data_IF_668861304425
#
_entry.id   IF_668861304425
#
_cell.length_a   1.000
_cell.length_b   1.000
_cell.length_c   1.000
_cell.angle_alpha   90.00
_cell.angle_beta   90.00
_cell.angle_gamma   90.00
#
_symmetry.space_group_name_H-M   'P 1'
#
loop_
_entity.id
_entity.type
_entity.pdbx_description
1 polymer ?
#
# COMPACT_ATOMS: atom_id res chain seq x y z
N UNK A 1 1.16 -10.05 0.72
CA UNK A 1 1.03 -9.06 1.97
C UNK A 1 1.08 -8.01 2.26
N UNK A 2 -0.12 -7.18 2.14
CA UNK A 2 -0.60 -6.15 2.36
C UNK A 2 0.22 -5.10 3.22
N UNK A 3 1.67 -5.18 3.51
CA UNK A 3 2.09 -3.62 3.99
C UNK A 3 2.13 -2.72 3.75
N UNK A 4 1.19 -1.54 4.25
CA UNK A 4 0.25 -0.18 3.98
C UNK A 4 1.99 0.38 4.52
N UNK A 5 3.10 0.31 3.31
CA UNK A 5 3.96 1.39 3.30
C UNK A 5 4.37 3.13 4.38
N UNK A 6 2.98 3.64 5.06
CA UNK A 6 2.92 4.81 5.68
C UNK A 6 3.91 4.82 6.58
N UNK A 7 4.75 5.71 6.73
CA UNK A 7 6.18 5.89 7.40
C UNK A 7 7.01 4.96 7.46
N UNK A 8 7.24 4.26 6.21
CA UNK A 8 8.63 3.01 6.19
C UNK A 8 9.63 3.99 5.66
N UNK A 9 10.85 3.32 5.71
CA UNK A 9 11.83 3.80 4.77
C UNK A 9 11.89 3.27 3.73
N UNK A 10 12.84 3.94 2.59
CA UNK A 10 12.20 3.89 1.00
C UNK A 10 13.72 3.81 0.77
N UNK A 11 13.70 3.10 -0.63
CA UNK A 11 15.25 3.40 -1.01
C UNK A 11 15.33 4.66 -2.09
N UNK A 12 16.56 5.32 -2.25
CA UNK A 12 16.41 6.03 -2.93
C UNK A 12 17.95 5.76 -3.90
N UNK A 13 17.87 5.42 -5.47
CA UNK A 13 18.94 5.34 -5.54
C UNK A 13 19.58 6.91 -6.51
N UNK A 14 21.53 6.49 -6.51
CA UNK A 14 21.94 7.76 -6.77
C UNK A 14 21.57 8.92 -7.42
N UNK A 15 20.56 8.33 -8.56
CA UNK A 15 19.97 8.96 -10.24
C UNK A 15 18.89 9.79 -9.46
N UNK A 16 18.54 9.93 -8.31
CA UNK A 16 17.67 10.79 -7.17
C UNK A 16 16.59 11.08 -7.79
N UNK A 17 15.62 10.63 -9.13
CA UNK A 17 14.35 10.72 -9.63
C UNK A 17 12.88 10.28 -8.41
N UNK A 18 13.29 9.07 -8.14
CA UNK A 18 12.44 8.19 -7.98
C UNK A 18 12.74 7.40 -6.68
N UNK A 19 11.81 7.30 -5.53
CA UNK A 19 11.88 6.52 -4.45
C UNK A 19 11.23 5.25 -4.62
N UNK A 20 12.06 3.97 -3.55
CA UNK A 20 10.86 2.73 -4.03
C UNK A 20 11.16 2.21 -2.50
N UNK A 21 9.73 1.35 -2.27
CA UNK A 21 9.71 0.97 -1.27
C UNK A 21 10.34 -0.43 -1.37
N UNK A 22 10.40 -1.08 -0.17
CA UNK A 22 11.35 -2.17 0.19
C UNK A 22 10.53 -3.23 -0.41
N UNK A 23 10.14 -3.60 -1.32
CA UNK A 23 9.67 -4.73 -1.59
C UNK A 23 10.48 -5.26 -2.97
N UNK A 24 10.79 -6.97 -2.89
CA UNK A 24 11.27 -7.19 -3.83
C UNK A 24 10.67 -7.25 -4.97
N UNK A 25 9.29 -7.12 -5.27
CA UNK A 25 8.44 -6.77 -6.83
C UNK A 25 9.33 -6.25 -7.19
N UNK A 26 9.80 -5.11 -7.23
CA UNK A 26 10.46 -3.63 -7.81
C UNK A 26 11.63 -4.34 -8.10
N UNK A 27 11.74 -4.48 -9.80
CA UNK A 27 12.95 -4.47 -10.21
C UNK A 27 14.19 -3.92 -9.56
N UNK A 28 13.95 -2.65 -9.46
CA UNK A 28 14.87 -2.00 -8.65
C UNK A 28 15.37 -1.89 -7.47
N UNK A 29 14.45 -1.97 -6.61
CA UNK A 29 15.08 -2.55 -4.98
C UNK A 29 15.16 -3.99 -4.73
N UNK A 30 14.59 -4.79 -5.68
CA UNK A 30 15.44 -6.47 -6.04
C UNK A 30 16.60 -6.20 -6.25
N UNK A 31 17.14 -5.27 -7.17
CA UNK A 31 19.06 -4.92 -7.90
C UNK A 31 19.69 -4.36 -6.64
N UNK A 32 18.56 -3.74 -5.75
CA UNK A 32 19.46 -2.54 -4.61
C UNK A 32 19.48 -4.22 -3.66
N UNK A 33 18.69 -4.81 -2.97
CA UNK A 33 19.20 -5.91 -1.96
C UNK A 33 20.03 -6.90 -2.70
N UNK A 34 20.17 -7.25 -3.82
CA UNK A 34 20.98 -7.81 -4.07
C UNK A 34 22.63 -7.60 -4.33
N UNK A 35 23.17 -6.22 -3.79
CA UNK A 35 24.07 -5.53 -4.14
C UNK A 35 24.74 -4.73 -4.96
N UNK A 36 23.47 -4.88 -6.24
CA UNK A 36 24.14 -4.53 -7.79
C UNK A 36 24.02 -3.01 -7.78
N UNK A 37 22.93 -2.37 -7.10
CA UNK A 37 22.70 -1.01 -6.81
C UNK A 37 22.67 -0.09 -5.74
N UNK A 38 23.88 1.00 -6.08
CA UNK A 38 23.62 1.71 -4.60
C UNK A 38 22.51 2.77 -4.45
N UNK A 39 21.80 2.57 -3.10
CA UNK A 39 20.78 3.78 -2.90
C UNK A 39 21.28 3.61 -1.22
N UNK A 40 20.38 5.16 -0.81
CA UNK A 40 20.09 5.76 0.23
C UNK A 40 18.88 4.84 1.10
N UNK A 41 19.24 4.60 1.75
CA UNK A 41 17.93 4.43 2.96
C UNK A 41 17.63 5.44 3.55
N UNK A 42 16.14 6.49 3.67
CA UNK A 42 15.81 7.17 3.65
C UNK A 42 14.16 7.18 4.52
N UNK A 43 13.84 8.18 5.24
CA UNK A 43 12.30 7.92 5.40
C UNK A 43 11.78 8.53 4.01
N UNK A 44 10.35 7.61 4.29
CA UNK A 44 9.24 8.15 2.95
C UNK A 44 8.90 9.79 2.65
N UNK A 45 8.76 10.39 4.17
CA UNK A 45 8.95 11.83 4.47
C UNK A 45 9.71 12.42 3.88
N UNK A 46 10.63 11.92 4.07
CA UNK A 46 12.02 12.99 3.51
C UNK A 46 12.27 12.99 2.12
N UNK A 47 11.73 11.44 1.53
CA UNK A 47 11.59 11.80 0.36
C UNK A 47 11.07 12.25 -0.73
N UNK A 48 9.61 12.83 -0.11
CA UNK A 48 8.56 13.51 -0.73
C UNK A 48 9.02 14.72 -0.22
N UNK A 49 9.70 15.03 0.63
CA UNK A 49 10.10 16.39 1.04
C UNK A 49 11.15 16.78 0.23
N UNK A 50 11.96 16.34 -0.21
CA UNK A 50 12.72 16.34 -1.43
C UNK A 50 12.66 16.28 -2.70
N UNK A 51 11.27 15.85 -2.89
CA UNK A 51 10.43 16.44 -4.30
C UNK A 51 10.29 14.99 -5.48
N UNK A 52 11.07 13.80 -4.43
CA UNK A 52 10.87 12.35 -5.21
C UNK A 52 9.50 12.04 -5.91
N UNK A 53 9.40 11.55 -6.73
CA UNK A 53 8.27 10.86 -6.78
C UNK A 53 8.37 9.21 -6.90
N UNK A 54 7.25 8.73 -6.52
CA UNK A 54 7.25 6.94 -6.27
C UNK A 54 7.89 6.21 -7.72
N UNK A 55 8.16 5.28 -7.70
CA UNK A 55 8.39 4.42 -8.83
C UNK A 55 7.24 3.97 -8.78
N UNK A 56 7.48 3.98 -10.35
CA UNK A 56 5.98 3.70 -11.41
C UNK A 56 5.55 2.26 -10.96
N UNK A 57 6.07 1.34 -10.86
CA UNK A 57 5.91 0.12 -10.58
C UNK A 57 5.55 -0.40 -8.99
N UNK A 58 6.12 0.11 -8.27
CA UNK A 58 5.78 0.68 -6.63
C UNK A 58 4.38 1.08 -6.71
N UNK A 59 4.16 2.00 -7.75
CA UNK A 59 3.00 2.49 -7.48
C UNK A 59 1.85 1.81 -7.75
N UNK A 60 2.02 0.91 -9.14
CA UNK A 60 1.30 -0.15 -9.51
C UNK A 60 0.50 -1.26 -8.63
N UNK A 61 1.51 -1.41 -7.83
CA UNK A 61 1.71 -2.56 -6.83
C UNK A 61 0.89 -2.75 -5.41
N UNK A 62 1.43 -1.30 -5.27
CA UNK A 62 0.45 -0.49 -3.81
C UNK A 62 -1.26 -0.14 -4.45
N UNK A 63 -1.52 0.07 -5.48
CA UNK A 63 -2.84 0.28 -6.01
C UNK A 63 -3.39 -0.96 -6.05
N UNK A 64 -2.92 -2.13 -6.86
CA UNK A 64 -3.16 -3.05 -6.65
C UNK A 64 -3.90 -3.63 -5.59
N UNK A 65 -3.00 -3.79 -4.31
CA UNK A 65 -2.97 -3.72 -2.70
C UNK A 65 -4.37 -3.13 -2.23
N UNK A 66 -4.20 -1.96 -2.56
CA UNK A 66 -5.19 -1.00 -2.18
C UNK A 66 -6.92 -1.56 -3.07
N UNK A 67 -6.71 -2.13 -3.99
CA UNK A 67 -8.15 -2.33 -4.82
C UNK A 67 -8.38 -3.87 -4.08
N UNK A 68 -7.72 -4.69 -3.77
CA UNK A 68 -8.05 -6.10 -3.01
C UNK A 68 -8.34 -5.67 -2.03
N UNK A 69 -7.60 -4.55 -1.17
CA UNK A 69 -8.25 -4.73 0.45
C UNK A 69 -10.02 -4.00 0.37
N UNK A 70 -10.41 -3.14 -0.65
CA UNK A 70 -11.40 -2.66 -1.13
C UNK A 70 -12.75 -3.72 -1.34
N UNK A 71 -12.16 -5.12 -2.09
CA UNK A 71 -13.21 -6.04 -2.56
C UNK A 71 -13.46 -7.00 -1.90
N UNK A 72 -12.14 -7.19 -0.41
CA UNK A 72 -12.73 -7.82 0.41
C UNK A 72 -13.99 -7.43 1.60
N UNK A 73 -13.25 -5.94 1.95
CA UNK A 73 -14.35 -5.34 2.94
C UNK A 73 -16.20 -5.29 2.26
N UNK A 74 -16.33 -5.52 0.92
CA UNK A 74 -17.38 -5.76 0.26
C UNK A 74 -18.42 -7.12 0.39
N UNK A 75 -17.45 -7.95 0.73
CA UNK A 75 -17.88 -9.20 0.74
C UNK A 75 -18.46 -9.59 2.21
N UNK A 76 -17.82 -8.99 3.45
CA UNK A 76 -18.18 -9.29 4.48
C UNK A 76 -19.52 -7.82 5.05
N UNK A 77 -20.09 -7.37 4.43
CA UNK A 77 -21.02 -6.64 4.33
C UNK A 77 -22.48 -7.85 3.95
N UNK A 78 -22.06 -8.31 2.70
CA UNK A 78 -23.27 -9.10 2.33
C UNK A 78 -23.73 -10.11 3.18
N UNK A 79 -22.30 -11.14 4.15
CA UNK A 79 -22.57 -12.06 4.90
C UNK A 79 -23.35 -11.83 6.07
N UNK A 80 -23.53 -10.32 6.41
CA UNK A 80 -23.93 -9.77 7.84
C UNK A 80 -25.33 -9.25 7.76
N UNK A 81 -25.40 -9.00 6.43
CA UNK A 81 -27.03 -8.92 5.89
C UNK A 81 -28.19 -9.69 5.95
N UNK A 82 -27.93 -11.04 6.29
CA UNK A 82 -29.06 -11.42 6.16
C UNK A 82 -29.37 -12.30 7.78
N UNK A 83 -28.62 -11.91 9.25
CA UNK A 83 -28.91 -12.12 10.32
C UNK A 83 -30.23 -11.43 11.57
N UNK A 84 -30.62 -10.18 10.41
CA UNK A 84 -30.91 -8.99 11.07
C UNK A 84 -32.62 -8.41 10.30
N UNK A 85 -33.35 -9.78 10.65
CA UNK A 85 -34.92 -9.01 10.08
C UNK A 85 -35.68 -10.07 11.03
N UNK A 86 -35.78 -9.84 12.78
CA UNK A 86 -36.60 -9.81 13.37
C UNK A 86 -37.27 -8.59 13.78
N UNK A 87 -38.47 -8.53 13.09
CA UNK A 87 -38.87 -6.66 13.03
C UNK A 87 -39.47 -7.06 14.65
N UNK A 88 -38.46 -6.59 15.85
CA UNK A 88 -39.13 -5.51 16.28
C UNK A 88 -39.35 -4.18 16.60
N UNK A 89 -40.65 -3.80 16.03
CA UNK A 89 -41.18 -2.68 15.83
C UNK A 89 -42.23 -2.97 16.93
N UNK A 90 -42.01 -1.93 18.20
CA UNK A 90 -43.39 -1.68 19.28
C UNK A 90 -43.55 -0.62 19.17
N UNK A 91 -44.86 -0.76 19.67
CA UNK A 91 -45.76 0.37 19.70
C UNK A 91 -46.65 1.75 18.92
N UNK A 92 -47.58 1.55 18.32
CA UNK A 92 -48.56 2.78 18.71
C UNK A 92 -49.72 2.58 18.21
N UNK A 93 -50.82 3.09 18.65
CA UNK A 93 -52.27 2.65 18.77
C UNK A 93 -52.98 1.69 18.60
#
# INVERSE_FOLDING_TARGET
>A
MIILHQGDEVFVTKLGKYYHYMDDDCPTTSSILKGKKQAQKIKEEEAKARGLTLCKHCAKEYAEDLKERQGCGAATIFFLGVVGTLPLFQFFI
#
